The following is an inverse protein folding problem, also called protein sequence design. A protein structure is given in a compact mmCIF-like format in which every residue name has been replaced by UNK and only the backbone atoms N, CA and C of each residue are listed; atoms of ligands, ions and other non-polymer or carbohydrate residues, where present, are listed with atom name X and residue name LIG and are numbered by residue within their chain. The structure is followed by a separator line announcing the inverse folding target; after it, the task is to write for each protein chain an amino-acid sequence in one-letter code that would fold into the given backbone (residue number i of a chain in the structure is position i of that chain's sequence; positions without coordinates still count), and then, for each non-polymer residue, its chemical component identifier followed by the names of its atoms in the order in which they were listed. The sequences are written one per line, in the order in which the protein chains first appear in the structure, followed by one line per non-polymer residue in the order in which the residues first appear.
data_IF_926660272669
#
_entry.id   IF_926660272669
#
_cell.length_a   1.000
_cell.length_b   1.000
_cell.length_c   1.000
_cell.angle_alpha   90.00
_cell.angle_beta   90.00
_cell.angle_gamma   90.00
#
_symmetry.space_group_name_H-M   'P 1'
#
loop_
_entity.id
_entity.type
_entity.pdbx_description
1 polymer ?
#
# COMPACT_ATOMS: atom_id res chain seq x y z
N UNK A 1 22.57 23.17 0.52
CA UNK A 1 22.10 22.44 2.26
C UNK A 1 21.37 20.87 1.75
N UNK A 2 21.88 19.97 2.26
CA UNK A 2 20.85 18.79 2.32
C UNK A 2 19.58 18.92 3.40
N UNK A 3 18.30 17.99 2.23
CA UNK A 3 17.19 18.76 3.06
C UNK A 3 16.97 18.25 4.05
N UNK A 4 17.81 17.05 4.37
CA UNK A 4 18.02 16.28 5.96
C UNK A 4 18.70 17.90 6.97
N UNK A 5 18.97 18.75 6.56
CA UNK A 5 19.73 20.18 7.48
C UNK A 5 18.56 20.85 7.64
N UNK A 6 17.43 21.11 6.48
CA UNK A 6 16.33 22.07 6.76
C UNK A 6 15.47 21.05 7.72
N UNK A 7 15.19 19.52 7.56
CA UNK A 7 14.13 19.15 8.27
C UNK A 7 14.35 19.08 10.46
N UNK A 8 15.83 19.40 9.93
CA UNK A 8 16.30 19.59 11.96
C UNK A 8 15.79 20.87 12.23
N UNK A 9 16.08 22.04 11.39
CA UNK A 9 15.69 23.26 11.73
C UNK A 9 13.79 23.61 11.96
N UNK A 10 12.97 22.93 11.40
CA UNK A 10 11.53 22.92 11.36
C UNK A 10 11.13 22.19 12.15
N UNK A 11 10.27 22.40 13.92
CA UNK A 11 10.31 21.91 15.24
C UNK A 11 8.61 20.89 14.81
N UNK A 12 8.35 21.64 13.95
CA UNK A 12 6.42 20.64 13.93
C UNK A 12 6.96 19.88 13.11
N UNK A 13 7.79 20.15 11.92
CA UNK A 13 7.76 18.42 11.33
C UNK A 13 8.32 17.78 11.66
N UNK A 14 9.55 18.11 12.41
CA UNK A 14 10.65 17.08 13.70
C UNK A 14 9.57 16.10 14.35
N UNK A 15 8.55 16.99 15.42
CA UNK A 15 7.38 16.55 15.93
C UNK A 15 6.79 15.45 15.10
N UNK A 16 6.05 15.61 13.75
CA UNK A 16 5.15 14.58 13.37
C UNK A 16 6.52 13.53 13.03
N UNK A 17 7.42 13.98 12.72
CA UNK A 17 8.47 12.64 12.15
C UNK A 17 8.43 11.77 13.49
N UNK A 18 8.90 11.79 14.36
CA UNK A 18 9.00 11.47 15.42
C UNK A 18 8.07 10.78 15.98
N UNK A 19 6.52 11.63 15.80
CA UNK A 19 5.38 10.75 15.92
C UNK A 19 5.18 9.56 15.48
N UNK A 20 5.32 9.37 14.12
CA UNK A 20 5.52 8.50 13.19
C UNK A 20 6.19 7.33 13.54
N UNK A 21 7.45 7.73 13.66
CA UNK A 21 8.71 6.52 14.27
C UNK A 21 7.68 6.04 15.69
N UNK A 22 7.78 6.50 16.84
CA UNK A 22 7.08 5.96 17.90
C UNK A 22 5.85 5.23 17.38
N UNK A 23 5.00 5.58 16.35
CA UNK A 23 3.86 5.07 16.87
C UNK A 23 4.22 3.73 15.71
N UNK A 24 4.99 3.29 14.55
CA UNK A 24 5.71 2.47 13.91
C UNK A 24 6.44 1.39 15.19
N UNK A 25 7.14 2.24 15.83
CA UNK A 25 7.74 1.11 17.22
C UNK A 25 6.73 0.78 17.54
N UNK A 26 5.23 0.72 18.63
CA UNK A 26 4.73 0.44 19.23
C UNK A 26 4.21 -1.00 18.02
N UNK A 27 3.68 -0.62 16.96
CA UNK A 27 3.47 -1.45 15.83
C UNK A 27 4.12 -2.39 15.82
N UNK A 28 5.69 -2.40 16.35
CA UNK A 28 6.74 -3.16 16.00
C UNK A 28 6.65 -4.06 17.25
N UNK A 29 6.56 -3.34 18.61
CA UNK A 29 6.65 -4.35 19.79
C UNK A 29 5.46 -5.12 19.60
N UNK A 30 4.13 -4.41 19.36
CA UNK A 30 3.05 -5.51 19.22
C UNK A 30 2.81 -6.58 18.43
N UNK A 31 3.62 -7.09 17.49
CA UNK A 31 3.76 -7.93 16.63
C UNK A 31 4.88 -9.29 17.09
N UNK A 32 5.10 -8.76 18.58
CA UNK A 32 6.36 -9.39 19.05
C UNK A 32 5.09 -9.96 20.33
N UNK A 33 3.85 -9.66 20.52
CA UNK A 33 3.00 -10.48 21.72
C UNK A 33 2.18 -11.39 21.13
N UNK A 34 2.88 -12.72 21.49
CA UNK A 34 1.77 -13.86 21.01
C UNK A 34 0.86 -13.37 21.30
N UNK A 35 -0.31 -14.36 20.65
CA UNK A 35 -2.40 -14.56 21.01
C UNK A 35 -2.13 -16.14 22.05
N UNK A 36 -2.57 -15.81 23.46
CA UNK A 36 -2.94 -16.98 24.07
C UNK A 36 -3.23 -18.28 23.43
N UNK A 37 -2.46 -19.07 24.12
CA UNK A 37 -3.22 -20.78 23.87
C UNK A 37 -2.55 -21.01 22.24
N UNK A 38 -1.67 -20.46 21.95
CA UNK A 38 -0.79 -21.52 20.91
C UNK A 38 0.59 -21.63 21.40
N UNK A 39 1.38 -22.27 20.68
CA UNK A 39 2.77 -22.65 20.94
C UNK A 39 3.34 -22.24 19.73
N UNK A 40 4.12 -21.29 20.42
CA UNK A 40 5.01 -20.21 19.29
C UNK A 40 5.66 -21.61 18.53
N UNK A 41 6.68 -22.52 19.04
CA UNK A 41 7.75 -23.18 18.52
C UNK A 41 7.57 -24.23 17.30
N UNK A 42 5.91 -24.89 17.23
CA UNK A 42 5.51 -25.59 16.72
C UNK A 42 4.68 -24.97 15.69
N UNK A 43 4.37 -23.71 16.05
CA UNK A 43 3.71 -22.88 14.65
C UNK A 43 5.24 -22.36 13.81
N UNK A 44 6.04 -21.71 14.60
CA UNK A 44 6.98 -21.76 13.65
C UNK A 44 8.18 -22.37 12.78
N UNK A 45 7.98 -24.08 13.51
CA UNK A 45 8.28 -24.79 12.57
C UNK A 45 7.46 -25.31 11.03
N UNK A 46 5.98 -25.24 11.80
CA UNK A 46 4.85 -25.27 10.58
C UNK A 46 5.44 -24.28 9.01
N UNK A 47 5.46 -22.66 9.40
CA UNK A 47 5.43 -21.79 8.50
C UNK A 47 7.16 -22.48 7.75
N UNK A 48 8.40 -22.79 8.73
CA UNK A 48 9.49 -22.54 8.04
C UNK A 48 8.76 -23.94 6.92
N UNK A 49 8.15 -25.04 7.17
CA UNK A 49 8.00 -25.74 5.57
C UNK A 49 7.40 -25.13 4.81
N UNK A 50 6.01 -24.29 5.14
CA UNK A 50 5.43 -23.91 4.01
C UNK A 50 5.90 -22.03 3.22
N UNK A 51 6.73 -21.82 3.99
CA UNK A 51 7.78 -20.55 3.19
C UNK A 51 6.86 -19.92 1.88
N UNK A 52 7.23 -21.44 0.77
CA UNK A 52 6.41 -20.40 -0.62
C UNK A 52 5.14 -20.90 -0.77
N UNK A 53 4.42 -20.98 0.17
CA UNK A 53 2.93 -20.31 0.21
C UNK A 53 2.58 -19.14 0.67
N UNK A 54 0.95 -19.04 0.06
CA UNK A 54 0.13 -18.61 0.49
C UNK A 54 0.34 -17.48 2.17
N UNK A 55 0.13 -18.67 2.45
CA UNK A 55 1.11 -18.73 4.33
C UNK A 55 2.22 -17.12 4.68
N UNK A 56 3.11 -17.74 3.78
CA UNK A 56 4.28 -16.83 3.48
C UNK A 56 3.78 -15.25 2.85
N UNK A 57 3.25 -15.40 2.14
CA UNK A 57 2.94 -14.19 1.44
C UNK A 57 2.31 -12.90 2.83
N UNK A 58 1.52 -13.55 3.17
CA UNK A 58 0.60 -13.32 4.54
C UNK A 58 1.19 -12.69 5.12
N UNK A 59 2.31 -13.60 5.77
CA UNK A 59 3.12 -13.16 7.12
C UNK A 59 4.27 -11.87 6.46
N UNK A 60 4.58 -12.48 5.33
CA UNK A 60 5.50 -10.99 4.55
C UNK A 60 4.70 -9.77 4.83
N UNK A 61 3.08 -9.49 4.89
CA UNK A 61 2.85 -8.34 5.07
C UNK A 61 2.50 -8.08 6.37
N UNK A 62 2.15 -8.76 7.19
CA UNK A 62 2.36 -9.13 8.69
C UNK A 62 3.40 -8.40 9.20
N UNK A 63 4.44 -8.50 8.72
CA UNK A 63 5.96 -8.55 9.06
C UNK A 63 6.49 -9.57 10.11
N UNK A 64 5.66 -10.71 9.91
CA UNK A 64 6.43 -11.44 10.66
C UNK A 64 5.47 -11.99 11.82
N UNK A 65 4.21 -11.08 11.95
CA UNK A 65 3.66 -11.83 13.04
C UNK A 65 2.25 -12.59 12.98
N UNK A 66 2.31 -13.25 11.74
CA UNK A 66 1.54 -14.51 11.64
C UNK A 66 2.25 -15.68 12.05
N UNK A 67 3.84 -15.90 11.61
CA UNK A 67 4.54 -16.68 11.99
C UNK A 67 4.75 -17.12 13.40
N UNK A 68 4.51 -16.02 14.12
CA UNK A 68 4.43 -15.87 16.02
C UNK A 68 2.91 -15.92 16.61
N UNK A 69 2.06 -15.92 15.38
CA UNK A 69 0.45 -15.52 16.01
C UNK A 69 0.43 -14.61 16.99
N UNK A 70 0.90 -13.10 16.70
CA UNK A 70 0.77 -12.15 17.46
C UNK A 70 -0.36 -11.70 17.41
N UNK A 71 -0.67 -10.39 18.69
CA UNK A 71 -1.94 -10.22 18.84
C UNK A 71 -2.11 -9.62 17.24
N UNK A 72 -1.13 -9.01 16.20
CA UNK A 72 -1.47 -8.38 15.07
C UNK A 72 -1.10 -8.81 13.96
N UNK A 73 -1.10 -10.41 14.14
CA UNK A 73 -1.44 -11.44 13.03
C UNK A 73 -1.94 -11.13 11.83
N UNK A 74 -3.12 -11.02 11.65
CA UNK A 74 -3.97 -10.37 10.29
C UNK A 74 -3.46 -9.06 9.79
N UNK A 75 -2.46 -8.06 10.69
CA UNK A 75 -1.96 -6.63 10.36
C UNK A 75 -2.91 -5.79 9.72
N UNK A 76 -2.82 -4.81 8.99
CA UNK A 76 -3.91 -3.67 8.45
C UNK A 76 -4.50 -4.91 7.19
N UNK A 77 -4.63 -5.84 6.48
CA UNK A 77 -5.19 -6.39 5.86
C UNK A 77 -6.75 -6.37 5.29
N UNK A 78 -7.57 -6.77 6.52
CA UNK A 78 -8.73 -6.29 7.14
C UNK A 78 -9.26 -4.88 6.62
N UNK A 79 -8.51 -4.01 7.62
CA UNK A 79 -8.73 -2.38 7.16
C UNK A 79 -8.74 -2.14 5.53
N UNK A 80 -7.74 -2.49 4.90
CA UNK A 80 -7.56 -2.52 3.45
C UNK A 80 -8.44 -3.34 2.72
N UNK A 81 -9.14 -4.31 3.06
CA UNK A 81 -9.93 -5.16 2.19
C UNK A 81 -11.43 -4.96 2.67
N UNK A 82 -11.86 -3.98 3.46
CA UNK A 82 -12.89 -3.08 3.61
C UNK A 82 -12.99 -1.62 3.34
N UNK A 83 -11.43 -1.37 3.30
CA UNK A 83 -11.37 0.27 2.62
C UNK A 83 -11.98 0.18 0.89
N UNK A 84 -11.53 -1.28 0.35
CA UNK A 84 -11.60 -1.58 -1.23
C UNK A 84 -12.89 -1.79 -1.09
N UNK A 85 -13.83 -2.58 -0.43
CA UNK A 85 -14.97 -2.80 -0.42
C UNK A 85 -16.35 -1.69 -0.42
N UNK A 86 -15.86 -0.23 0.42
CA UNK A 86 -16.30 0.85 0.44
C UNK A 86 -16.04 1.82 -0.43
N UNK A 87 -14.97 1.49 -1.27
CA UNK A 87 -14.67 2.39 -2.41
C UNK A 87 -15.38 2.48 -3.67
N UNK A 88 -15.51 0.07 -3.87
CA UNK A 88 -16.06 -0.11 -5.04
C UNK A 88 -17.62 0.20 -4.68
N UNK A 89 -18.20 0.17 -3.70
CA UNK A 89 -20.04 0.44 -3.19
C UNK A 89 -19.89 2.10 -3.53
N UNK A 90 -19.28 2.77 -3.09
CA UNK A 90 -19.46 4.46 -3.51
C UNK A 90 -19.59 4.62 -5.29
N UNK A 91 -19.44 3.69 -6.14
CA UNK A 91 -19.64 3.67 -7.13
C UNK A 91 -20.97 2.98 -8.00
N UNK A 92 -21.34 2.10 -6.72
CA UNK A 92 -22.57 1.01 -7.28
C UNK A 92 -23.33 1.75 -6.38
N UNK A 93 -23.51 1.89 -5.52
CA UNK A 93 -24.52 2.46 -4.28
C UNK A 93 -24.69 4.55 -4.58
N UNK A 94 -26.10 4.89 -4.99
CA UNK A 94 -26.34 6.04 -5.24
C UNK A 94 -26.16 7.00 -3.90
N UNK A 95 -26.50 6.10 -2.53
CA UNK A 95 -26.62 6.61 -1.19
C UNK A 95 -25.10 6.70 -1.00
N UNK A 96 -24.02 6.42 -1.05
CA UNK A 96 -22.69 6.03 -0.74
C UNK A 96 -21.93 7.47 -1.51
N UNK A 97 -22.18 7.28 -2.91
CA UNK A 97 -22.16 8.61 -3.79
C UNK A 97 -22.39 9.67 -3.69
N UNK A 98 -23.74 9.98 -2.83
CA UNK A 98 -23.74 11.24 -2.26
C UNK A 98 -23.42 11.83 -1.04
N UNK A 99 -23.21 10.89 -0.07
CA UNK A 99 -22.33 10.92 1.20
C UNK A 99 -21.15 11.36 0.38
N UNK A 100 -20.07 10.98 -0.53
CA UNK A 100 -18.73 11.42 -0.82
C UNK A 100 -19.10 12.71 -1.11
N UNK A 101 -19.87 13.16 -2.06
CA UNK A 101 -20.40 14.66 -2.17
C UNK A 101 -20.46 15.40 -1.38
N UNK A 102 -20.66 15.24 0.44
CA UNK A 102 -21.31 16.31 0.62
C UNK A 102 -19.90 16.77 1.67
N UNK A 103 -18.58 16.10 0.83
CA UNK A 103 -17.54 16.40 1.74
C UNK A 103 -17.33 16.28 3.07
N UNK A 104 -16.16 16.91 3.69
CA UNK A 104 -15.89 16.39 4.89
C UNK A 104 -17.02 15.55 6.01
N UNK A 105 -18.34 16.00 5.97
CA UNK A 105 -18.87 15.09 6.63
C UNK A 105 -19.25 14.09 6.45
N UNK A 106 -19.34 13.78 4.96
CA UNK A 106 -19.80 12.21 4.03
C UNK A 106 -18.71 11.63 4.21
N UNK A 107 -17.23 11.78 4.18
CA UNK A 107 -16.14 11.14 4.42
C UNK A 107 -15.84 10.84 5.82
N UNK A 108 -16.14 11.27 6.89
CA UNK A 108 -16.26 11.02 8.19
C UNK A 108 -17.60 9.58 8.30
N UNK A 109 -18.74 9.55 7.97
CA UNK A 109 -19.50 8.66 7.73
C UNK A 109 -19.02 7.52 7.14
N UNK A 110 -18.20 8.29 5.70
CA UNK A 110 -17.50 6.37 5.16
C UNK A 110 -16.86 6.13 5.94
N UNK A 111 -15.53 6.71 6.31
CA UNK A 111 -14.57 6.17 7.29
C UNK A 111 -15.11 5.61 8.52
N UNK A 112 -16.04 5.66 8.58
CA UNK A 112 -16.78 4.91 9.86
C UNK A 112 -17.20 3.38 9.36
N UNK A 113 -17.72 3.73 8.59
CA UNK A 113 -18.33 1.84 8.14
C UNK A 113 -17.51 1.68 7.63
N UNK A 114 -16.16 2.03 7.08
CA UNK A 114 -14.64 1.30 6.94
C UNK A 114 -14.21 0.66 7.86
N UNK A 115 -14.28 1.27 9.16
CA UNK A 115 -13.94 0.70 10.06
C UNK A 115 -15.31 -0.29 10.69
N UNK A 116 -16.27 -0.27 10.74
CA UNK A 116 -17.29 -1.40 10.86
C UNK A 116 -17.01 -2.64 10.56
N UNK A 117 -16.94 -2.31 9.03
CA UNK A 117 -16.65 -3.52 7.61
C UNK A 117 -14.96 -3.97 8.17
N UNK A 118 -14.01 -3.19 8.92
CA UNK A 118 -12.48 -4.01 8.95
C UNK A 118 -13.04 -4.71 10.45
N UNK A 119 -13.92 -4.63 11.34
CA UNK A 119 -14.20 -5.30 12.06
C UNK A 119 -14.94 -6.71 11.97
N UNK A 120 -15.52 -6.45 11.11
CA UNK A 120 -16.19 -7.88 10.77
C UNK A 120 -15.65 -8.60 10.05
N UNK A 121 -14.64 -8.09 9.31
CA UNK A 121 -14.15 -8.92 7.57
C UNK A 121 -12.69 -9.55 8.83
N UNK A 122 -11.99 -8.97 9.93
CA UNK A 122 -11.29 -9.18 11.08
C UNK A 122 -11.63 -10.74 11.79
N UNK A 123 -13.25 -10.33 12.11
CA UNK A 123 -14.08 -11.26 12.76
C UNK A 123 -13.72 -12.70 11.89
N UNK A 124 -14.58 -12.48 11.18
CA UNK A 124 -14.26 -13.79 10.03
C UNK A 124 -13.27 -14.36 9.81
N UNK A 125 -12.00 -13.30 9.54
CA UNK A 125 -10.68 -13.74 9.07
C UNK A 125 -9.95 -14.83 10.20
N UNK A 126 -10.33 -14.08 11.61
CA UNK A 126 -9.73 -14.51 13.05
C UNK A 126 -10.78 -15.90 13.61
N UNK A 127 -11.49 -15.76 12.96
CA UNK A 127 -12.03 -17.51 13.06
C UNK A 127 -12.09 -18.20 11.92
N UNK A 128 -11.30 -17.66 10.95
CA UNK A 128 -11.25 -18.69 9.89
C UNK A 128 -9.46 -19.36 10.31
N UNK A 129 -8.75 -18.59 10.75
CA UNK A 129 -7.11 -18.84 11.37
C UNK A 129 -7.53 -19.48 12.57
N UNK A 130 -8.40 -19.21 13.00
CA UNK A 130 -8.46 -20.35 14.37
C UNK A 130 -8.80 -21.88 14.03
N UNK A 131 -10.28 -22.20 13.37
CA UNK A 131 -10.41 -23.21 13.26
C UNK A 131 -8.70 -23.58 12.28
N UNK A 132 -8.57 -23.35 11.26
CA UNK A 132 -7.04 -23.66 10.72
C UNK A 132 -5.80 -24.02 11.64
N UNK A 133 -5.67 -23.46 12.61
CA UNK A 133 -4.99 -23.72 13.45
C UNK A 133 -5.12 -25.11 14.35
N UNK A 134 -6.49 -25.03 14.73
CA UNK A 134 -7.09 -26.29 15.25
C UNK A 134 -6.66 -27.72 14.68
N UNK A 135 -6.47 -27.53 13.25
CA UNK A 135 -6.25 -28.90 12.08
C UNK A 135 -4.67 -28.82 12.35
N UNK A 136 -3.98 -28.16 12.34
CA UNK A 136 -2.67 -28.31 12.15
C UNK A 136 -1.89 -29.06 13.09
N UNK A 137 -0.87 -29.73 12.38
CA UNK A 137 0.01 -30.53 13.11
C UNK A 137 0.91 -29.58 13.08
N UNK A 138 1.83 -29.40 14.32
CA UNK A 138 3.60 -28.73 14.02
C UNK A 138 4.68 -30.20 13.50
N UNK A 139 5.30 -29.66 12.86
CA UNK A 139 6.47 -30.27 12.56
C UNK A 139 6.58 -31.57 13.12
N UNK A 140 6.04 -32.75 11.80
CA UNK A 140 6.63 -34.37 12.53
C UNK A 140 5.15 -34.64 12.80
N UNK A 141 4.20 -34.44 13.15
CA UNK A 141 3.48 -34.84 13.44
C UNK A 141 2.89 -34.84 14.99
N UNK A 142 3.81 -34.68 15.58
CA UNK A 142 3.68 -35.36 17.04
C UNK A 142 3.52 -33.90 18.25
N UNK A 143 3.52 -32.82 17.36
CA UNK A 143 3.36 -31.33 18.58
C UNK A 143 1.60 -30.68 17.94
N UNK A 144 0.71 -30.74 19.13
CA UNK A 144 -0.60 -29.59 18.06
C UNK A 144 -0.18 -28.55 18.55
N UNK A 145 -0.51 -27.75 17.53
CA UNK A 145 -0.26 -26.21 17.43
C UNK A 145 -0.88 -25.39 18.71
N UNK A 146 -1.99 -26.14 19.09
CA UNK A 146 -2.97 -25.55 19.87
C UNK A 146 -3.63 -26.50 21.04
N UNK A 147 -2.99 -25.92 21.98
CA UNK A 147 -2.75 -26.67 23.56
C UNK A 147 -4.26 -27.04 24.17
N UNK A 148 -5.11 -26.33 23.85
CA UNK A 148 -6.37 -26.18 24.05
C UNK A 148 -7.88 -26.04 23.32
N UNK A 149 -7.59 -26.87 21.81
CA UNK A 149 -8.88 -26.81 20.79
C UNK A 149 -10.25 -26.79 21.19
N UNK A 150 -11.12 -26.23 20.64
CA UNK A 150 -12.76 -25.76 21.49
C UNK A 150 -12.88 -24.23 21.55
N UNK A 151 -14.34 -24.06 21.42
CA UNK A 151 -14.98 -22.65 21.42
C UNK A 151 -14.02 -22.01 22.59
N UNK A 152 -13.57 -22.25 23.29
CA UNK A 152 -12.83 -21.11 24.39
C UNK A 152 -11.64 -20.56 23.58
N UNK A 153 -11.05 -21.28 23.13
CA UNK A 153 -9.69 -21.06 22.29
C UNK A 153 -10.25 -20.24 20.70
N UNK A 154 -11.40 -20.35 20.10
CA UNK A 154 -11.77 -19.55 18.64
C UNK A 154 -12.72 -18.62 19.65
N UNK A 155 -13.01 -18.45 20.51
CA UNK A 155 -13.60 -16.76 21.00
C UNK A 155 -12.70 -16.02 21.24
N UNK A 156 -11.52 -16.60 22.25
CA UNK A 156 -10.38 -15.57 22.00
C UNK A 156 -9.37 -15.22 21.54
N UNK A 157 -9.17 -16.31 20.45
CA UNK A 157 -8.25 -16.16 19.18
C UNK A 157 -8.58 -14.87 17.93
N UNK A 158 -10.32 -14.70 18.18
CA UNK A 158 -11.28 -14.50 17.67
C UNK A 158 -11.07 -12.68 18.06
N UNK A 159 -11.73 -12.27 19.04
CA UNK A 159 -11.75 -11.53 20.15
C UNK A 159 -9.71 -10.66 19.93
N UNK A 160 -8.91 -11.69 20.33
CA UNK A 160 -7.71 -11.08 20.37
C UNK A 160 -6.97 -10.57 18.74
N UNK A 161 -7.15 -11.32 17.81
CA UNK A 161 -7.26 -10.69 16.32
C UNK A 161 -7.70 -9.43 16.20
N UNK A 162 -9.16 -9.72 15.97
CA UNK A 162 -9.93 -8.73 16.19
C UNK A 162 -9.53 -7.06 16.46
N UNK A 163 -9.14 -7.22 17.86
CA UNK A 163 -8.84 -6.18 18.91
C UNK A 163 -7.41 -5.66 18.00
N UNK A 164 -6.55 -6.37 17.90
CA UNK A 164 -5.41 -6.19 17.61
C UNK A 164 -5.31 -5.56 16.01
N UNK A 165 -5.86 -6.01 14.91
CA UNK A 165 -6.34 -5.17 13.92
C UNK A 165 -7.05 -3.87 14.27
N UNK A 166 -8.24 -3.85 14.96
CA UNK A 166 -8.82 -2.74 15.46
C UNK A 166 -7.74 -1.60 16.08
N UNK A 167 -6.57 -1.62 16.92
CA UNK A 167 -5.86 -0.91 17.38
C UNK A 167 -4.70 -0.51 16.36
N UNK A 168 -4.31 -1.19 15.24
CA UNK A 168 -3.45 -1.67 14.08
C UNK A 168 -4.10 -0.33 13.21
N UNK A 169 -5.81 -0.37 12.68
CA UNK A 169 -6.52 0.61 12.22
C UNK A 169 -5.95 1.96 12.62
N UNK A 170 -6.25 1.92 14.13
CA UNK A 170 -6.24 3.29 14.86
C UNK A 170 -4.96 3.85 14.93
N UNK A 171 -3.87 2.95 14.99
CA UNK A 171 -2.66 3.10 14.67
C UNK A 171 -2.17 4.39 13.68
N UNK A 172 -3.01 3.73 12.19
CA UNK A 172 -3.13 3.96 10.98
C UNK A 172 -3.22 5.62 10.94
N UNK A 173 -4.59 5.33 11.53
CA UNK A 173 -5.48 6.58 11.23
C UNK A 173 -4.53 7.79 11.72
N UNK A 174 -4.08 7.75 13.58
CA UNK A 174 -3.25 8.65 14.26
C UNK A 174 -2.10 9.19 13.46
N UNK A 175 -1.61 8.39 12.58
CA UNK A 175 -0.42 8.85 11.92
C UNK A 175 -0.82 9.08 10.30
N UNK A 176 -1.98 9.14 9.72
CA UNK A 176 -2.31 9.66 8.88
C UNK A 176 -2.47 11.19 9.21
N UNK A 177 -3.38 11.57 10.32
CA UNK A 177 -3.91 12.79 10.76
C UNK A 177 -2.44 13.65 11.38
N UNK A 178 -1.70 13.10 12.66
CA UNK A 178 -0.96 13.99 13.07
C UNK A 178 0.26 13.51 13.09
N UNK A 179 0.78 12.56 11.75
CA UNK A 179 2.30 11.95 11.51
C UNK A 179 2.60 12.87 9.88
N UNK A 180 3.69 11.88 9.46
CA UNK A 180 3.57 11.98 7.94
C UNK A 180 3.10 10.96 7.17
N UNK A 181 3.05 11.12 5.88
CA UNK A 181 2.63 9.81 5.29
C UNK A 181 1.03 9.37 5.57
N UNK A 182 0.62 8.62 4.18
CA UNK A 182 -0.31 7.55 4.68
C UNK A 182 0.23 6.29 5.79
N UNK A 183 -0.72 6.32 7.07
CA UNK A 183 -0.85 5.44 8.12
C UNK A 183 -0.43 4.12 7.25
N UNK A 184 -1.77 3.62 6.70
CA UNK A 184 -1.88 2.28 6.04
C UNK A 184 -0.05 2.09 5.83
N UNK A 185 -0.57 2.65 4.63
CA UNK A 185 0.69 2.51 3.47
C UNK A 185 2.25 2.01 4.09
N UNK A 186 2.44 3.16 5.33
CA UNK A 186 3.61 2.86 6.39
C UNK A 186 3.56 1.72 7.16
N UNK A 187 2.96 1.34 7.91
CA UNK A 187 2.56 0.44 8.51
C UNK A 187 2.60 -1.04 7.64
N UNK A 188 2.25 -1.00 6.39
CA UNK A 188 2.67 -2.04 5.73
C UNK A 188 4.49 -2.20 5.34
N UNK A 189 4.96 -0.80 4.84
CA UNK A 189 6.45 -0.67 4.95
C UNK A 189 6.90 -1.41 6.06
N UNK A 190 6.43 -0.62 7.25
CA UNK A 190 7.39 -1.04 8.56
C UNK A 190 7.49 -2.86 8.59
N UNK A 191 6.46 -2.95 8.59
CA UNK A 191 6.45 -4.70 8.10
C UNK A 191 7.44 -5.15 6.88
N UNK A 192 7.64 -4.73 6.03
CA UNK A 192 8.45 -5.37 4.78
C UNK A 192 9.62 -5.14 5.10
N UNK A 193 9.91 -3.75 5.46
CA UNK A 193 11.37 -3.30 6.17
C UNK A 193 11.59 -4.03 7.28
N UNK A 194 10.87 -4.53 8.33
CA UNK A 194 12.00 -4.92 9.44
C UNK A 194 11.81 -6.68 9.33
N UNK A 195 11.77 -7.16 7.74
CA UNK A 195 12.39 -8.69 7.48
C UNK A 195 13.74 -8.58 6.55
N UNK A 196 13.86 -7.11 5.95
CA UNK A 196 15.41 -7.00 5.07
C UNK A 196 16.24 -7.48 6.04
N UNK A 197 16.70 -7.08 7.48
CA UNK A 197 17.99 -7.85 7.92
C UNK A 197 18.08 -8.94 7.97
N UNK A 198 16.99 -10.14 8.48
CA UNK A 198 17.04 -11.29 8.73
C UNK A 198 16.96 -12.23 6.87
N UNK A 199 16.43 -11.08 6.19
CA UNK A 199 16.70 -12.00 4.48
C UNK A 199 18.14 -11.69 4.36
N UNK A 200 18.89 -10.54 4.10
CA UNK A 200 20.41 -10.40 4.26
C UNK A 200 21.16 -11.45 4.46
N UNK A 201 20.62 -11.45 6.19
CA UNK A 201 21.51 -12.40 6.99
C UNK A 201 21.55 -14.42 6.35
N UNK A 202 20.35 -14.56 6.32
CA UNK A 202 20.23 -15.76 5.25
C UNK A 202 20.87 -16.03 4.24
N UNK A 203 20.82 -14.95 3.10
CA UNK A 203 21.70 -15.05 1.80
C UNK A 203 23.02 -14.75 2.22
N UNK A 204 23.47 -14.34 3.59
CA UNK A 204 25.26 -14.87 3.62
C UNK A 204 25.45 -16.44 4.07
N UNK A 205 24.24 -16.58 4.84
CA UNK A 205 24.49 -17.65 5.15
C UNK A 205 24.14 -18.94 4.26
N UNK A 206 23.90 -18.56 2.95
CA UNK A 206 23.51 -19.34 1.82
C UNK A 206 25.08 -19.51 1.26
N UNK A 207 25.38 -18.30 0.93
CA UNK A 207 26.80 -18.25 0.39
C UNK A 207 27.86 -18.72 0.87
N UNK A 208 27.95 -18.99 2.12
CA UNK A 208 28.86 -19.70 3.24
C UNK A 208 28.08 -21.23 3.00
N UNK A 209 27.08 -21.69 3.18
CA UNK A 209 27.16 -22.91 2.45
C UNK A 209 27.55 -23.77 1.21
N UNK A 210 27.65 -22.59 0.40
CA UNK A 210 28.00 -23.21 -0.90
C UNK A 210 26.87 -23.38 -2.35
N UNK A 211 25.47 -23.31 -1.63
CA UNK A 211 24.36 -23.08 -2.52
C UNK A 211 24.41 -21.61 -3.36
N UNK A 212 25.20 -21.05 -2.84
CA UNK A 212 24.80 -19.74 -3.54
C UNK A 212 26.24 -19.26 -4.13
N UNK A 213 26.41 -19.13 -5.53
CA UNK A 213 27.82 -18.56 -6.09
C UNK A 213 28.04 -17.16 -5.19
N UNK A 214 28.93 -16.36 -5.51
CA UNK A 214 29.48 -15.34 -4.84
C UNK A 214 29.39 -14.66 -5.92
N UNK A 215 29.61 -14.97 -7.23
CA UNK A 215 28.99 -13.96 -8.53
C UNK A 215 27.42 -13.61 -8.97
N UNK A 216 27.01 -14.70 -8.30
CA UNK A 216 25.43 -14.49 -8.55
C UNK A 216 24.40 -13.72 -7.28
N UNK A 217 25.42 -13.61 -6.38
CA UNK A 217 24.89 -12.67 -5.48
C UNK A 217 25.37 -11.02 -5.68
N UNK A 218 26.39 -10.86 -6.07
CA UNK A 218 26.39 -9.53 -6.98
C UNK A 218 25.74 -9.61 -7.37
N UNK A 219 25.58 -10.04 -8.86
CA UNK A 219 24.37 -9.68 -9.98
C UNK A 219 23.45 -9.86 -9.14
N UNK A 220 22.81 -10.16 -8.28
CA UNK A 220 21.30 -10.05 -7.81
C UNK A 220 21.28 -8.82 -7.14
N UNK A 221 22.63 -8.45 -6.23
CA UNK A 221 22.44 -6.95 -6.03
C UNK A 221 22.58 -5.79 -6.92
N UNK A 222 23.30 -6.07 -8.04
CA UNK A 222 22.83 -5.50 -9.24
C UNK A 222 22.32 -5.08 -9.70
N UNK A 223 20.95 -6.56 -9.88
CA UNK A 223 19.84 -6.53 -10.47
C UNK A 223 18.79 -6.16 -9.47
N UNK A 224 19.00 -5.59 -8.17
CA UNK A 224 18.19 -5.10 -7.28
C UNK A 224 18.16 -3.61 -7.46
N UNK A 225 19.87 -2.92 -7.38
CA UNK A 225 19.51 -1.65 -7.22
C UNK A 225 18.81 -0.98 -8.86
N UNK A 226 19.39 -1.80 -9.94
CA UNK A 226 18.57 -1.29 -11.42
C UNK A 226 17.10 -1.42 -11.25
N UNK A 227 16.38 -2.50 -10.63
CA UNK A 227 14.94 -2.65 -10.32
C UNK A 227 14.53 -1.04 -9.44
N UNK A 228 15.04 -0.97 -8.62
CA UNK A 228 15.06 0.17 -7.49
C UNK A 228 15.07 1.00 -8.27
N UNK A 229 15.90 1.51 -9.27
CA UNK A 229 16.45 2.87 -9.90
C UNK A 229 15.31 2.83 -11.35
N UNK A 230 14.92 1.75 -11.50
CA UNK A 230 13.86 1.71 -12.87
C UNK A 230 12.32 2.26 -12.11
N UNK A 231 12.02 1.86 -10.83
CA UNK A 231 10.81 2.11 -9.87
C UNK A 231 10.82 3.29 -9.68
N UNK A 232 11.75 4.27 -9.42
CA UNK A 232 11.91 5.39 -9.33
C UNK A 232 11.85 6.39 -10.11
N UNK A 233 12.41 5.72 -11.63
CA UNK A 233 12.77 6.76 -12.56
C UNK A 233 11.23 6.59 -13.15
N UNK A 234 10.34 5.99 -13.27
CA UNK A 234 9.04 5.26 -13.55
C UNK A 234 7.99 5.81 -13.01
N UNK A 235 8.32 6.63 -11.60
CA UNK A 235 7.00 6.97 -10.44
C UNK A 235 7.40 8.64 -10.61
N UNK A 236 8.48 8.99 -11.04
CA UNK A 236 8.64 10.14 -11.21
C UNK A 236 8.16 10.92 -12.69
N UNK A 237 7.52 10.01 -13.08
CA UNK A 237 7.59 10.07 -15.10
C UNK A 237 6.32 10.99 -14.66
N UNK A 238 6.26 12.21 -15.05
CA UNK A 238 4.59 12.96 -15.21
C UNK A 238 4.59 13.33 -17.09
N UNK A 239 3.30 13.08 -17.42
CA UNK A 239 2.93 13.86 -18.54
C UNK A 239 2.51 15.24 -17.87
N UNK A 240 3.09 16.51 -18.47
CA UNK A 240 3.07 18.20 -18.48
C UNK A 240 1.80 18.55 -19.63
N UNK A 241 0.76 18.72 -19.04
CA UNK A 241 -0.28 19.41 -20.65
C UNK A 241 -0.14 20.62 -20.17
N UNK A 242 0.22 21.56 -21.17
CA UNK A 242 0.47 23.02 -21.11
C UNK A 242 -1.08 23.62 -20.60
N UNK A 243 -0.94 24.35 -19.84
CA UNK A 243 -2.27 25.56 -19.26
C UNK A 243 -2.07 26.86 -19.74
N UNK A 244 -2.47 27.54 -20.36
CA UNK A 244 -2.84 29.43 -20.58
C UNK A 244 -3.87 29.67 -19.80
N UNK A 245 -3.24 31.01 -19.19
CA UNK A 245 -4.47 31.82 -18.14
C UNK A 245 -4.46 32.83 -18.81
N UNK A 246 -5.72 33.68 -19.26
CA UNK A 246 -6.06 34.78 -20.18
C UNK A 246 -4.93 35.54 -19.23
N UNK A 247 -4.69 36.83 -20.37
CA UNK A 247 -4.36 38.28 -19.66
C UNK A 247 -5.29 39.01 -19.10
N UNK A 248 -5.55 39.61 -17.91
CA UNK A 248 -6.47 40.30 -17.56
C UNK A 248 -5.55 42.00 -16.79
N UNK A 249 -5.98 42.91 -17.92
CA UNK A 249 -6.07 44.02 -17.50
C UNK A 249 -6.46 44.79 -16.48
N UNK A 250 -6.10 45.11 -15.36
CA UNK A 250 -6.51 45.81 -14.27
C UNK A 250 -5.68 47.03 -13.98
N UNK A 251 -6.61 47.89 -14.19
CA UNK A 251 -6.55 49.39 -14.57
C UNK A 251 -4.87 49.35 -15.05
N UNK A 252 -3.71 49.73 -15.21
CA UNK A 252 -2.97 50.36 -16.00
C UNK A 252 -2.41 49.05 -15.66
N UNK A 253 -1.95 48.23 -14.98
CA UNK A 253 -1.24 47.07 -15.38
C UNK A 253 -1.78 45.41 -15.45
N UNK A 254 -1.45 44.83 -16.66
CA UNK A 254 -1.03 44.03 -17.22
C UNK A 254 -1.21 42.35 -16.10
N UNK A 255 -1.90 42.16 -15.56
CA UNK A 255 -1.75 40.90 -14.62
C UNK A 255 -1.98 39.80 -15.09
N UNK A 256 -1.68 38.44 -15.11
CA UNK A 256 -2.33 37.30 -15.87
C UNK A 256 -0.95 37.03 -17.09
N UNK A 257 -1.48 35.77 -17.73
CA UNK A 257 -0.44 35.51 -19.13
C UNK A 257 0.51 34.59 -18.47
N UNK A 258 0.50 33.71 -17.34
CA UNK A 258 1.23 33.06 -16.91
C UNK A 258 0.98 31.48 -17.56
N UNK A 259 1.95 30.94 -18.06
CA UNK A 259 1.78 29.23 -18.35
C UNK A 259 1.97 28.60 -18.05
N UNK A 260 1.00 27.79 -17.19
CA UNK A 260 1.32 26.84 -15.99
C UNK A 260 1.27 25.52 -16.85
N UNK A 261 1.73 24.29 -15.48
CA UNK A 261 1.87 22.88 -16.81
C UNK A 261 0.77 22.06 -15.70
N UNK A 262 -0.10 21.54 -15.94
CA UNK A 262 -1.29 20.34 -15.26
C UNK A 262 -0.21 19.11 -15.37
N UNK A 263 0.44 18.64 -14.12
CA UNK A 263 0.70 17.33 -14.38
C UNK A 263 0.45 16.22 -14.25
N UNK A 264 0.45 15.04 -15.28
CA UNK A 264 -0.39 13.86 -15.11
C UNK A 264 1.16 12.94 -14.40
N UNK A 265 0.68 12.18 -13.19
CA UNK A 265 1.97 11.03 -12.90
C UNK A 265 1.52 9.73 -13.64
N UNK A 266 3.02 9.23 -14.16
CA UNK A 266 2.43 8.04 -15.17
C UNK A 266 1.64 6.74 -14.29
N UNK A 267 2.04 6.67 -13.15
CA UNK A 267 1.41 5.94 -11.95
C UNK A 267 0.40 6.75 -11.33
N UNK A 268 -0.79 7.05 -11.86
CA UNK A 268 -2.11 7.80 -10.84
C UNK A 268 -2.49 7.21 -9.83
N UNK A 269 -2.57 6.02 -9.75
CA UNK A 269 -3.18 4.66 -8.72
C UNK A 269 -1.61 4.35 -7.63
N UNK A 270 -0.40 4.62 -8.22
CA UNK A 270 0.24 4.52 -7.28
C UNK A 270 0.73 3.08 -7.15
N UNK A 271 0.42 2.59 -5.75
CA UNK A 271 1.09 1.33 -5.09
C UNK A 271 -0.12 0.52 -4.74
N UNK A 272 -1.01 1.15 -4.65
CA UNK A 272 -2.37 0.96 -3.92
C UNK A 272 -3.34 -0.32 -5.10
N UNK A 273 -3.28 -0.56 -6.41
CA UNK A 273 -3.87 -1.69 -7.58
C UNK A 273 -3.33 -2.78 -7.15
N UNK A 274 -1.69 -2.78 -6.98
CA UNK A 274 -1.08 -4.08 -6.47
C UNK A 274 -1.53 -4.67 -4.72
N UNK A 275 -1.73 -3.64 -4.19
CA UNK A 275 -1.90 -4.03 -2.64
C UNK A 275 -3.39 -4.62 -2.68
N UNK A 276 -4.38 -3.91 -3.75
CA UNK A 276 -5.81 -4.61 -3.71
C UNK A 276 -6.05 -6.01 -4.55
N UNK A 277 -4.92 -5.68 -5.67
CA UNK A 277 -5.24 -7.45 -6.42
C UNK A 277 -4.67 -8.47 -5.33
N UNK A 278 -3.12 -8.18 -4.42
CA UNK A 278 -2.78 -9.37 -3.58
C UNK A 278 -4.13 -10.01 -2.39
N UNK A 279 -4.68 -8.53 -1.87
CA UNK A 279 -5.92 -8.86 -1.16
C UNK A 279 -7.26 -9.69 -1.48
N UNK A 280 -7.40 -8.79 -2.57
CA UNK A 280 -8.63 -9.68 -3.28
C UNK A 280 -8.34 -11.74 -3.37
N UNK A 281 -6.70 -11.76 -3.74
CA UNK A 281 -6.42 -12.78 -4.27
C UNK A 281 -6.26 -13.64 -3.09
N UNK A 282 -5.59 -12.89 -1.78
CA UNK A 282 -5.60 -14.17 -0.51
C UNK A 282 -7.01 -14.05 -0.18
N UNK A 283 -8.22 -13.49 -0.14
CA UNK A 283 -9.65 -13.65 0.81
C UNK A 283 -9.85 -14.99 0.24
N UNK A 284 -10.19 -15.62 -0.94
CA UNK A 284 -10.61 -16.72 -1.30
C UNK A 284 -10.24 -17.74 -0.91
N UNK A 285 -8.79 -17.88 -0.53
CA UNK A 285 -7.58 -18.68 0.11
C UNK A 285 -7.71 -19.11 1.14
N UNK A 286 -8.13 -17.51 1.66
CA UNK A 286 -8.16 -18.24 3.22
C UNK A 286 -9.35 -18.63 3.69
N UNK A 287 -10.51 -18.19 2.64
CA UNK A 287 -11.90 -19.06 3.21
C UNK A 287 -11.70 -20.21 2.81
N UNK A 288 -10.85 -20.92 1.37
CA UNK A 288 -10.52 -22.28 0.65
C UNK A 288 -9.87 -23.26 1.85
N UNK A 289 -8.81 -22.32 2.64
CA UNK A 289 -8.26 -23.21 3.62
C UNK A 289 -9.55 -23.52 4.45
N UNK A 290 -10.32 -22.97 5.02
CA UNK A 290 -11.45 -23.98 5.84
C UNK A 290 -12.38 -24.73 5.18
N UNK A 291 -12.63 -24.68 3.76
CA UNK A 291 -13.72 -25.47 3.35
C UNK A 291 -12.64 -26.74 2.66
N UNK A 292 -12.76 -28.03 3.60
CA UNK A 292 -12.39 -29.21 2.62
C UNK A 292 -13.39 -30.10 1.65
N UNK A 293 -13.51 -29.00 0.70
CA UNK A 293 -14.27 -29.73 -0.49
C UNK A 293 -13.28 -29.83 -1.93
N UNK A 294 -13.17 -31.39 -2.38
CA UNK A 294 -12.64 -31.05 -3.47
C UNK A 294 -12.17 -30.61 -4.46
N UNK A 295 -13.71 -29.53 -5.09
CA UNK A 295 -13.56 -28.40 -5.83
C UNK A 295 -12.81 -28.01 -5.79
N UNK A 296 -12.64 -26.95 -4.29
CA UNK A 296 -12.55 -25.60 -3.57
C UNK A 296 -11.01 -26.22 -3.83
N UNK A 297 -10.44 -27.28 -3.05
CA UNK A 297 -8.66 -27.90 -3.20
C UNK A 297 -8.31 -27.22 -4.82
N UNK A 298 -9.30 -28.09 -5.93
CA UNK A 298 -8.75 -27.97 -7.08
C UNK A 298 -8.28 -26.31 -7.55
N UNK A 299 -9.56 -25.60 -7.09
CA UNK A 299 -9.56 -24.09 -7.33
C UNK A 299 -8.38 -23.67 -6.67
N UNK A 300 -7.97 -23.85 -5.45
CA UNK A 300 -7.16 -22.92 -4.84
C UNK A 300 -5.68 -23.39 -5.53
N UNK A 301 -5.67 -24.78 -5.84
CA UNK A 301 -4.17 -25.51 -6.63
C UNK A 301 -4.24 -24.87 -7.86
N UNK A 302 -4.83 -24.15 -9.13
CA UNK A 302 -4.83 -23.46 -10.16
C UNK A 302 -4.62 -21.64 -9.55
N UNK A 303 -5.47 -21.03 -8.04
CA UNK A 303 -4.98 -19.62 -7.80
C UNK A 303 -3.89 -19.77 -6.82
N UNK A 304 -2.79 -20.92 -6.71
CA UNK A 304 -1.91 -20.94 -6.12
C UNK A 304 -1.07 -20.46 -6.57
N UNK A 305 -0.01 -19.68 -5.62
CA UNK A 305 1.15 -18.78 -6.11
C UNK A 305 2.33 -19.65 -6.92
N UNK A 306 2.66 -18.92 -8.05
CA UNK A 306 3.78 -19.66 -8.54
C UNK A 306 3.10 -20.47 -9.82
N UNK A 307 2.28 -20.56 -9.90
CA UNK A 307 1.70 -21.08 -11.30
C UNK A 307 1.06 -19.85 -12.16
N UNK A 308 0.68 -20.18 -13.62
CA UNK A 308 1.29 -19.40 -14.33
C UNK A 308 -0.57 -18.60 -14.45
N UNK A 309 -1.80 -19.39 -14.35
CA UNK A 309 -3.36 -19.01 -14.21
C UNK A 309 -3.16 -17.85 -13.19
N UNK A 310 -2.39 -17.83 -11.76
CA UNK A 310 -2.27 -16.77 -10.85
C UNK A 310 -1.69 -16.02 -11.05
N UNK A 311 -0.63 -16.05 -12.15
CA UNK A 311 -0.13 -14.50 -12.12
C UNK A 311 -0.17 -14.09 -13.21
N UNK A 312 -1.45 -14.78 -14.33
CA UNK A 312 -2.19 -14.07 -15.31
C UNK A 312 -3.49 -13.09 -14.76
N UNK A 313 -4.14 -13.99 -13.56
CA UNK A 313 -5.73 -13.35 -12.93
C UNK A 313 -4.67 -12.36 -12.36
N UNK A 314 -3.70 -12.17 -11.22
CA UNK A 314 -3.10 -11.15 -10.83
C UNK A 314 -3.00 -9.90 -11.77
N UNK A 315 -1.92 -10.07 -12.74
CA UNK A 315 -2.16 -9.15 -13.87
C UNK A 315 -2.83 -8.91 -14.01
N UNK A 316 -3.91 -9.31 -14.54
CA UNK A 316 -5.82 -8.92 -14.73
C UNK A 316 -6.25 -7.52 -13.96
N UNK A 317 -6.10 -8.78 -12.39
CA UNK A 317 -6.85 -7.51 -11.26
C UNK A 317 -5.69 -5.92 -11.23
N UNK A 318 -4.21 -6.05 -11.10
CA UNK A 318 -3.72 -5.10 -11.23
C UNK A 318 -4.15 -4.51 -12.26
N UNK A 319 -3.94 -4.66 -13.52
CA UNK A 319 -4.63 -3.22 -14.62
C UNK A 319 -5.89 -3.15 -14.39
N UNK A 320 -7.23 -3.87 -13.92
CA UNK A 320 -8.49 -3.74 -13.18
C UNK A 320 -8.29 -2.11 -12.76
N UNK A 321 -7.42 -2.76 -11.82
CA UNK A 321 -7.57 -1.90 -10.27
C UNK A 321 -7.03 -0.38 -10.46
N UNK A 322 -5.97 -0.70 -11.78
CA UNK A 322 -5.48 0.50 -12.19
C UNK A 322 -6.35 1.58 -12.44
N UNK A 323 -6.92 1.54 -13.69
CA UNK A 323 -8.10 2.02 -14.14
C UNK A 323 -8.88 2.20 -12.85
N UNK A 324 -9.38 1.53 -12.48
CA UNK A 324 -10.71 1.47 -11.34
C UNK A 324 -10.69 2.87 -10.84
N UNK A 325 -8.96 2.38 -10.19
CA UNK A 325 -8.42 4.27 -9.02
C UNK A 325 -8.29 4.67 -9.54
N UNK A 326 -7.67 5.32 -10.76
CA UNK A 326 -7.69 6.58 -11.44
C UNK A 326 -9.01 6.65 -11.94
N UNK A 327 -9.69 5.97 -12.37
CA UNK A 327 -11.09 6.72 -12.91
C UNK A 327 -12.07 7.41 -11.78
N UNK A 328 -11.38 6.72 -9.76
CA UNK A 328 -12.63 7.03 -8.94
C UNK A 328 -11.64 8.44 -8.55
N UNK A 329 -10.48 8.50 -8.51
CA UNK A 329 -9.34 9.42 -7.77
C UNK A 329 -9.79 10.58 -8.54
N UNK A 330 -9.26 10.48 -9.93
CA UNK A 330 -9.04 11.54 -10.62
C UNK A 330 -10.11 11.74 -12.00
N UNK A 331 -11.46 12.74 -11.73
CA UNK A 331 -12.38 13.21 -12.51
C UNK A 331 -12.29 14.35 -14.05
N UNK A 332 -11.72 13.74 -14.91
CA UNK A 332 -11.71 14.81 -15.84
C UNK A 332 -12.25 16.15 -15.77
N UNK A 333 -13.51 15.73 -16.06
CA UNK A 333 -15.01 16.62 -15.78
C UNK A 333 -14.67 17.89 -14.67
N UNK A 334 -14.64 17.61 -13.79
CA UNK A 334 -14.26 18.09 -12.72
C UNK A 334 -13.19 19.00 -13.01
N UNK A 335 -11.81 18.47 -12.99
CA UNK A 335 -10.55 18.93 -13.80
C UNK A 335 -10.84 20.44 -14.45
N UNK A 336 -11.63 20.11 -15.64
CA UNK A 336 -11.99 21.02 -17.01
C UNK A 336 -12.85 21.78 -16.50
N UNK A 337 -13.44 21.72 -15.28
CA UNK A 337 -15.02 22.77 -15.25
C UNK A 337 -14.04 23.55 -14.55
N UNK A 338 -13.15 23.39 -13.19
CA UNK A 338 -12.10 23.70 -12.27
C UNK A 338 -11.32 25.15 -13.43
N UNK A 339 -10.65 24.37 -14.20
CA UNK A 339 -9.97 25.04 -15.03
C UNK A 339 -10.61 26.20 -16.14
N UNK A 340 -11.61 26.16 -16.88
CA UNK A 340 -12.80 26.94 -16.82
C UNK A 340 -13.02 27.95 -16.25
N UNK A 341 -13.40 27.75 -14.65
CA UNK A 341 -13.75 28.39 -13.51
C UNK A 341 -12.72 29.75 -13.56
N UNK A 342 -11.19 29.18 -13.46
CA UNK A 342 -10.08 29.69 -12.66
C UNK A 342 -9.80 30.51 -14.17
N UNK A 343 -10.35 30.97 -15.68
CA UNK A 343 -10.24 31.27 -16.69
C UNK A 343 -8.39 30.56 -17.67
N UNK A 344 -8.37 29.69 -17.09
CA UNK A 344 -7.35 28.46 -17.26
C UNK A 344 -7.72 27.90 -18.90
N UNK A 345 -7.25 27.74 -19.70
CA UNK A 345 -7.44 26.92 -21.16
C UNK A 345 -6.18 26.20 -21.66
N UNK A 346 -6.23 24.80 -22.60
CA UNK A 346 -5.28 24.24 -23.47
C UNK A 346 -5.21 25.07 -24.39
N UNK A 347 -4.17 24.71 -24.92
CA UNK A 347 -4.00 25.73 -26.21
C UNK A 347 -4.75 24.79 -27.73
N UNK A 348 -5.80 25.23 -28.48
CA UNK A 348 -6.12 24.78 -29.36
C UNK A 348 -7.41 23.87 -29.27
N UNK A 349 -7.80 24.11 -27.86
CA UNK A 349 -8.84 23.31 -27.04
C UNK A 349 -9.76 24.36 -27.00
N UNK A 350 -11.01 24.16 -26.88
CA UNK A 350 -12.19 25.15 -26.05
C UNK A 350 -12.21 24.82 -24.90
N UNK A 351 -12.46 25.36 -23.79
CA UNK A 351 -12.47 25.15 -22.26
C UNK A 351 -14.25 24.79 -22.30
N UNK A 352 -14.31 23.31 -21.68
CA UNK A 352 -15.21 22.49 -20.68
C UNK A 352 -14.94 21.05 -21.18
N UNK A 353 -16.46 20.99 -21.75
CA UNK A 353 -16.76 19.25 -22.53
C UNK A 353 -14.96 18.49 -23.42
N UNK A 354 -14.63 19.43 -24.29
CA UNK A 354 -13.39 18.61 -25.75
C UNK A 354 -12.29 19.29 -24.55
N UNK A 355 -12.10 19.65 -23.41
CA UNK A 355 -10.91 20.00 -22.61
C UNK A 355 -11.03 18.58 -21.56
N UNK A 356 -11.85 18.28 -20.90
CA UNK A 356 -12.41 16.91 -20.14
C UNK A 356 -11.93 15.49 -21.15
N UNK A 357 -12.56 15.58 -22.66
CA UNK A 357 -12.18 14.33 -23.41
C UNK A 357 -11.37 14.25 -23.43
N UNK A 358 -10.39 15.43 -23.83
CA UNK A 358 -8.45 15.24 -23.83
C UNK A 358 -8.10 14.98 -22.93
N UNK A 359 -8.43 15.62 -21.73
CA UNK A 359 -7.41 15.25 -20.78
C UNK A 359 -7.75 13.25 -19.75
N UNK A 360 -9.08 12.85 -20.18
CA UNK A 360 -9.58 11.61 -20.18
C UNK A 360 -8.71 10.80 -21.23
N UNK A 361 -8.88 11.19 -22.77
CA UNK A 361 -7.80 10.24 -23.57
C UNK A 361 -6.57 9.94 -23.09
N UNK A 362 -5.92 10.88 -22.65
CA UNK A 362 -4.99 10.95 -21.93
C UNK A 362 -4.43 10.05 -20.83
N UNK A 363 -5.30 10.11 -19.91
CA UNK A 363 -5.06 9.49 -18.77
C UNK A 363 -5.09 8.34 -19.39
N UNK A 364 -6.14 7.90 -19.76
CA UNK A 364 -6.69 6.44 -20.60
C UNK A 364 -5.16 5.35 -21.23
N UNK A 365 -4.12 6.53 -22.01
CA UNK A 365 -3.09 5.78 -22.56
C UNK A 365 -1.87 5.69 -21.20
N UNK A 366 -2.07 7.03 -20.46
CA UNK A 366 -1.05 6.88 -19.37
C UNK A 366 -0.78 5.39 -18.49
N UNK A 367 -2.14 5.55 -18.17
CA UNK A 367 -2.95 4.49 -16.76
C UNK A 367 -2.27 3.45 -17.86
N UNK A 368 -2.75 2.70 -18.91
CA UNK A 368 -2.36 1.57 -19.24
C UNK A 368 -0.88 1.11 -19.38
N UNK A 369 0.30 2.31 -19.70
CA UNK A 369 1.76 2.52 -19.75
C UNK A 369 2.05 1.71 -17.97
N UNK A 370 1.07 2.39 -17.18
CA UNK A 370 1.58 2.70 -15.79
C UNK A 370 1.02 0.87 -14.97
N UNK A 371 -0.30 0.63 -15.72
CA UNK A 371 -0.48 -0.65 -15.58
C UNK A 371 0.53 -1.99 -16.08
N UNK A 372 0.75 -1.68 -17.24
CA UNK A 372 1.56 -2.83 -17.65
C UNK A 372 3.48 -2.38 -16.67
N UNK A 373 3.48 -1.43 -16.15
CA UNK A 373 4.91 -1.23 -15.89
C UNK A 373 4.53 -1.66 -13.92
N UNK A 374 3.61 -1.44 -13.91
CA UNK A 374 3.24 -1.97 -12.28
C UNK A 374 3.41 -3.62 -12.60
N UNK A 375 2.23 -3.98 -13.37
CA UNK A 375 2.45 -5.18 -12.93
C UNK A 375 3.42 -6.39 -13.68
N UNK A 376 4.74 -5.67 -14.88
CA UNK A 376 5.82 -6.27 -15.08
C UNK A 376 6.65 -6.25 -13.78
N UNK A 377 6.77 -5.28 -13.09
CA UNK A 377 7.60 -5.32 -11.34
C UNK A 377 7.13 -6.33 -10.64
N UNK A 378 5.58 -6.31 -10.42
CA UNK A 378 5.05 -7.04 -9.51
C UNK A 378 5.12 -8.64 -9.68
N UNK A 379 4.97 -9.23 -11.27
CA UNK A 379 5.65 -10.24 -11.16
C UNK A 379 6.88 -10.93 -11.71
N UNK A 380 7.91 -9.88 -11.90
CA UNK A 380 9.55 -9.80 -11.93
C UNK A 380 9.81 -10.74 -11.46
N UNK A 381 9.84 -10.90 -9.69
CA UNK A 381 10.37 -11.55 -8.87
C UNK A 381 9.54 -12.85 -8.45
N UNK A 382 8.64 -12.93 -8.93
CA UNK A 382 7.97 -14.89 -8.78
C UNK A 382 8.77 -15.27 -9.88
N UNK A 383 9.03 -14.55 -11.11
CA UNK A 383 9.57 -15.38 -12.29
C UNK A 383 11.12 -15.47 -11.96
N UNK A 384 11.44 -15.21 -11.66
CA UNK A 384 13.14 -15.14 -10.98
C UNK A 384 13.19 -16.24 -10.31
N UNK A 385 12.51 -15.73 -9.20
CA UNK A 385 12.18 -17.56 -8.05
C UNK A 385 11.92 -18.61 -8.64
N UNK A 386 10.96 -18.97 -9.73
CA UNK A 386 10.72 -19.56 -10.22
C UNK A 386 11.59 -20.58 -11.02
N UNK A 387 12.68 -19.59 -12.08
CA UNK A 387 13.47 -19.95 -12.85
C UNK A 387 14.69 -19.74 -12.30
N UNK A 388 15.28 -19.31 -11.48
CA UNK A 388 16.33 -19.08 -10.88
C UNK A 388 16.96 -19.49 -9.55
N UNK A 389 15.63 -20.41 -8.87
CA UNK A 389 15.67 -20.58 -7.64
C UNK A 389 16.29 -19.73 -6.62
N UNK A 390 16.24 -18.38 -6.57
CA UNK A 390 16.85 -17.42 -5.71
C UNK A 390 16.02 -17.39 -4.69
N UNK A 391 16.86 -17.46 -3.76
CA UNK A 391 16.15 -16.59 -1.81
C UNK A 391 15.21 -15.49 -2.02
N UNK A 392 14.50 -15.29 -3.04
CA UNK A 392 14.59 -13.28 -2.93
C UNK A 392 13.28 -13.47 -2.19
N UNK A 393 13.71 -13.33 -0.70
CA UNK A 393 12.05 -12.71 -0.13
C UNK A 393 11.49 -11.49 -0.38
N UNK A 394 11.78 -10.86 -1.18
CA UNK A 394 11.24 -9.41 -1.72
C UNK A 394 10.37 -9.98 -2.79
N UNK A 395 9.35 -10.00 -3.15
CA UNK A 395 7.92 -9.76 -4.06
C UNK A 395 7.99 -8.88 -4.56
N UNK A 396 7.90 -8.84 -5.99
CA UNK A 396 8.07 -7.31 -6.65
C UNK A 396 6.99 -6.21 -5.78
N UNK A 397 5.79 -6.98 -5.78
CA UNK A 397 4.74 -6.09 -5.23
C UNK A 397 5.49 -5.24 -3.59
N UNK A 398 6.37 -6.06 -2.76
CA UNK A 398 6.93 -5.78 -1.93
C UNK A 398 7.81 -4.58 -2.00
N UNK A 399 8.81 -4.56 -2.85
CA UNK A 399 9.71 -3.65 -3.62
C UNK A 399 9.31 -2.70 -4.12
N UNK A 400 7.69 -2.64 -4.88
CA UNK A 400 6.95 -1.49 -5.59
C UNK A 400 6.74 -0.71 -4.41
N UNK A 401 5.80 -1.58 -3.29
CA UNK A 401 5.32 -0.75 -2.22
C UNK A 401 6.78 0.02 -1.66
N UNK A 402 7.88 -0.39 -1.17
CA UNK A 402 8.79 0.22 -0.55
C UNK A 402 9.14 1.49 -0.88
N UNK A 403 9.16 1.35 -1.95
CA UNK A 403 9.81 2.30 -2.99
C UNK A 403 8.70 3.20 -3.15
N UNK A 404 7.76 3.27 -3.43
CA UNK A 404 6.38 3.97 -3.36
C UNK A 404 6.52 4.83 -2.62
N UNK A 405 6.09 4.06 -0.84
CA UNK A 405 5.60 4.36 0.16
C UNK A 405 7.03 5.38 0.57
N UNK A 406 7.85 5.05 0.46
CA UNK A 406 9.18 6.10 0.44
C UNK A 406 9.37 7.21 -0.18
N UNK A 407 8.94 7.22 -1.41
CA UNK A 407 8.26 8.44 -2.36
C UNK A 407 7.53 9.24 -2.24
N UNK A 408 6.10 8.95 -1.71
CA UNK A 408 5.48 9.60 -1.44
C UNK A 408 5.52 10.31 0.23
N UNK A 409 5.76 9.53 0.95
CA UNK A 409 6.63 9.94 2.27
C UNK A 409 7.41 11.16 2.19
N UNK A 410 8.49 11.11 1.12
CA UNK A 410 9.97 12.17 1.00
C UNK A 410 8.88 13.34 0.06
N UNK A 411 8.19 13.53 -0.55
CA UNK A 411 7.26 14.61 -1.46
C UNK A 411 6.08 14.56 -0.16
N UNK A 412 5.59 14.27 0.25
CA UNK A 412 5.01 14.96 1.32
C UNK A 412 5.79 15.93 2.76
N UNK A 413 7.06 15.79 2.84
CA UNK A 413 7.99 16.43 3.71
C UNK A 413 8.66 17.27 2.65
N UNK A 414 8.91 17.41 1.41
CA UNK A 414 8.94 18.26 0.55
C UNK A 414 8.41 19.37 0.14
N UNK A 415 6.64 19.00 0.45
CA UNK A 415 6.16 19.99 0.36
C UNK A 415 5.23 20.63 1.71
N UNK A 416 6.06 20.12 2.54
CA UNK A 416 5.57 20.57 4.10
C UNK A 416 7.03 21.67 4.24
N UNK A 417 8.02 21.44 3.86
CA UNK A 417 9.30 22.34 3.73
C UNK A 417 9.21 23.51 2.54
N UNK A 418 8.41 23.42 1.52
CA UNK A 418 8.26 24.61 0.70
C UNK A 418 7.29 25.08 1.67
N UNK A 419 6.09 24.81 1.76
CA UNK A 419 4.89 25.70 2.31
C UNK A 419 5.57 27.18 3.45
N UNK A 420 6.26 26.33 4.66
CA UNK A 420 7.25 27.11 5.55
C UNK A 420 7.84 28.02 5.17
N UNK A 421 8.75 27.55 3.81
CA UNK A 421 10.09 28.46 3.42
C UNK A 421 9.14 29.51 2.27
N UNK A 422 7.94 29.56 2.56
CA UNK A 422 6.92 30.72 1.53
C UNK A 422 6.49 31.74 3.20
N UNK A 423 5.95 30.82 3.62
CA UNK A 423 5.53 32.01 4.80
C UNK A 423 6.81 32.53 5.94
N UNK A 424 8.00 31.94 5.84
CA UNK A 424 8.85 32.91 6.48
C UNK A 424 9.22 34.07 5.48
N UNK A 425 9.13 33.73 3.86
CA UNK A 425 9.26 35.19 3.00
C UNK A 425 8.39 36.19 3.00
N UNK A 426 6.68 35.46 3.15
CA UNK A 426 5.92 36.58 3.68
C UNK A 426 6.06 37.47 5.12
N UNK A 427 6.04 36.94 6.09
CA UNK A 427 6.54 37.43 7.29
C UNK A 427 8.07 38.38 7.13
N UNK A 428 8.58 38.14 6.38
CA UNK A 428 10.01 39.37 6.72
C UNK A 428 9.50 40.11 5.78
N UNK A 429 8.89 40.30 5.13
CA UNK A 429 7.73 41.26 3.95
C UNK A 429 6.97 41.96 4.31
N UNK A 430 6.21 41.70 5.25
CA UNK A 430 5.23 42.36 6.05
C UNK A 430 6.06 42.84 7.21
N UNK A 431 6.80 43.00 7.77
CA UNK A 431 7.88 43.30 9.03
C UNK A 431 8.71 44.65 8.38
N UNK A 432 9.39 44.56 6.87
CA UNK A 432 9.35 45.38 5.99
C UNK A 432 8.19 46.78 5.72
N UNK A 433 7.30 46.29 5.50
CA UNK A 433 6.70 47.61 5.41
C UNK A 433 5.52 48.04 6.20
N UNK A 434 5.85 47.42 7.46
CA UNK A 434 5.49 48.41 8.91
C UNK A 434 6.64 49.15 9.59
N UNK A 435 7.92 49.44 8.76
CA UNK A 435 8.96 50.18 9.30
C UNK A 435 8.70 51.44 8.06
#
# INVERSE_FOLDING_TARGET
MSAFASIAKIPELKRRIIFTLLMLAVYRLGCQVPTPGVDPEALMAFFAQQRGTIFGLFDMFSGGALERLSVFALGIMPYISASIIIELLKVVIPGLEKLYKEGEAGQKKIKQYTRYGTVVIAAIQGLGIAWGLESMTGGGGHMPVVLHPGWAFRLMTVLTLTSGTAFIMWLGEMITERGIGNGSSLIIFAGIVARLPSAIIKTFELMGTGEIYPILMVLLIVAMVLVVGFIVFVERGQRRIQVQYARRVVGRRMMGGTTTHLPLKVNTSGVIPPIFASSLLMFPATIGSLIQVDWVKRLMEVISPGGLYHELFYVGLIIFFCYFYTAVTFNPVDVADNLKKWGGYVPGLRPGKPTAEYIDRILTRITLGGALYVSAVCVLPSFLITKFNVPFYFGGTALLIVVGVAMDTMSQIESHLLTRHYEGFMKKRMGRVRR
#
